data_IF_916708914282
#
_entry.id   IF_916708914282
#
_cell.length_a   1.000
_cell.length_b   1.000
_cell.length_c   1.000
_cell.angle_alpha   90.00
_cell.angle_beta   90.00
_cell.angle_gamma   90.00
#
_symmetry.space_group_name_H-M   'P 1'
#
loop_
_entity.id
_entity.type
_entity.pdbx_description
1 polymer ?
#
# COMPACT_ATOMS: atom_id res chain seq x y z
N UNK A 1 5.25 -10.07 -3.51
CA UNK A 1 5.28 -8.42 -2.97
C UNK A 1 4.34 -7.38 -3.45
N UNK A 2 3.08 -6.78 -2.67
CA UNK A 2 2.29 -5.98 -3.32
C UNK A 2 2.41 -4.65 -2.43
N UNK A 3 2.81 -3.05 -2.62
CA UNK A 3 2.50 -2.39 -2.11
C UNK A 3 1.71 -1.60 -2.12
N UNK A 4 0.95 -1.12 -1.05
CA UNK A 4 -0.29 -0.36 -1.12
C UNK A 4 0.29 1.43 -0.56
N UNK A 5 -0.13 2.71 -1.31
CA UNK A 5 0.42 3.78 -0.82
C UNK A 5 -0.88 4.65 -0.80
N UNK A 6 -0.90 5.41 -0.27
CA UNK A 6 -2.15 6.59 -0.30
C UNK A 6 -1.79 7.71 -0.48
N UNK A 7 -2.25 8.64 -0.89
CA UNK A 7 -1.59 9.96 -1.04
C UNK A 7 -2.45 11.09 -0.98
N UNK A 8 -2.53 12.50 -0.89
CA UNK A 8 -3.40 13.26 -0.70
C UNK A 8 -2.61 14.40 -2.34
N UNK A 9 -4.14 15.24 -2.64
CA UNK A 9 -3.58 16.23 -3.69
C UNK A 9 -2.42 17.28 -3.04
N UNK A 10 -2.00 17.47 -2.00
CA UNK A 10 -1.27 18.10 -1.50
C UNK A 10 0.08 17.65 -1.55
N UNK A 11 0.18 16.34 -2.14
CA UNK A 11 1.13 15.43 -2.29
C UNK A 11 2.02 14.63 -0.78
N UNK A 12 1.37 14.55 0.42
CA UNK A 12 1.20 14.03 1.36
C UNK A 12 0.77 12.85 1.35
N UNK A 13 1.71 11.80 1.49
CA UNK A 13 1.83 10.34 1.65
C UNK A 13 1.44 9.85 3.22
N UNK A 14 0.06 9.04 3.39
CA UNK A 14 0.70 8.08 4.51
C UNK A 14 2.16 7.10 4.33
N UNK A 15 2.20 6.21 5.79
CA UNK A 15 3.56 5.40 5.41
C UNK A 15 2.54 4.04 4.77
N UNK A 16 3.62 3.56 3.47
CA UNK A 16 3.13 2.51 2.32
C UNK A 16 2.90 1.43 3.61
N UNK A 17 2.07 0.91 3.23
CA UNK A 17 2.02 -1.20 3.13
C UNK A 17 2.48 -1.78 2.45
N UNK A 18 3.49 -2.82 2.87
CA UNK A 18 3.99 -3.71 2.46
C UNK A 18 3.51 -5.23 2.77
N UNK A 19 2.81 -5.85 1.14
CA UNK A 19 2.25 -7.18 1.30
C UNK A 19 3.27 -8.04 1.32
N UNK A 20 3.93 -8.82 2.00
CA UNK A 20 4.21 -9.97 1.65
C UNK A 20 3.83 -11.69 1.71
N UNK A 21 4.04 -12.67 0.96
CA UNK A 21 3.67 -13.81 0.65
C UNK A 21 3.81 -14.98 1.80
N UNK A 22 3.28 -14.71 3.07
CA UNK A 22 4.06 -15.02 4.61
C UNK A 22 3.07 -15.31 5.47
N UNK A 23 2.53 -16.65 5.89
CA UNK A 23 1.60 -16.84 7.42
C UNK A 23 2.48 -15.86 8.78
N UNK A 24 3.99 -16.35 8.17
CA UNK A 24 5.02 -15.63 9.26
C UNK A 24 6.14 -15.05 8.63
N UNK A 25 6.64 -13.97 8.89
CA UNK A 25 7.89 -13.12 7.90
C UNK A 25 8.65 -13.64 8.67
N UNK A 26 9.95 -13.90 8.29
CA UNK A 26 10.81 -14.20 8.65
C UNK A 26 11.51 -12.79 9.74
N UNK A 27 11.73 -12.91 10.93
CA UNK A 27 12.79 -11.78 11.78
C UNK A 27 13.47 -10.40 10.73
N UNK A 28 14.41 -10.76 9.69
CA UNK A 28 15.03 -10.54 9.03
C UNK A 28 14.00 -9.70 7.92
N UNK A 29 13.19 -10.10 7.10
CA UNK A 29 12.25 -9.36 6.86
C UNK A 29 11.43 -8.10 7.61
N UNK A 30 10.76 -8.49 8.61
CA UNK A 30 10.31 -7.33 9.80
C UNK A 30 11.72 -6.21 10.14
N UNK A 31 12.79 -6.72 10.29
CA UNK A 31 13.75 -5.90 10.81
C UNK A 31 14.07 -4.92 9.86
N UNK A 32 14.02 -5.66 8.67
CA UNK A 32 14.28 -4.82 7.18
C UNK A 32 13.53 -3.49 6.99
N UNK A 33 12.30 -3.79 7.03
CA UNK A 33 10.93 -2.54 7.21
C UNK A 33 11.42 -1.22 7.81
N UNK A 34 11.25 -0.11 6.60
CA UNK A 34 11.56 1.20 7.08
C UNK A 34 10.52 1.45 8.50
N UNK A 35 11.19 2.39 9.44
CA UNK A 35 10.31 2.84 10.52
C UNK A 35 9.05 3.39 9.85
N UNK A 36 8.15 2.91 10.56
CA UNK A 36 6.69 3.79 10.24
C UNK A 36 5.96 2.92 9.21
N UNK A 37 6.80 1.88 8.44
CA UNK A 37 5.62 1.15 7.21
C UNK A 37 5.14 0.13 8.10
N UNK A 38 3.83 -0.33 7.28
CA UNK A 38 2.85 -1.07 7.67
C UNK A 38 3.33 -2.60 6.90
N UNK A 39 3.59 -3.67 7.84
CA UNK A 39 3.71 -4.75 7.56
C UNK A 39 2.79 -5.64 7.21
N UNK A 40 1.85 -6.29 5.91
CA UNK A 40 0.84 -7.12 5.58
C UNK A 40 1.34 -8.26 5.27
N UNK A 41 0.49 -9.04 6.29
CA UNK A 41 1.06 -10.45 5.86
C UNK A 41 -0.12 -11.62 4.77
N UNK A 42 -0.23 -11.98 3.80
CA UNK A 42 -1.12 -12.96 3.44
C UNK A 42 -0.14 -14.35 2.83
N UNK A 43 -1.26 -15.44 2.67
CA UNK A 43 -0.68 -16.50 2.19
C UNK A 43 -0.25 -15.97 0.40
N UNK A 44 -1.02 -15.75 -0.27
CA UNK A 44 -0.40 -15.11 -1.54
C UNK A 44 0.35 -14.06 -1.83
N UNK A 45 0.24 -13.03 -0.88
CA UNK A 45 0.88 -11.78 -0.81
C UNK A 45 0.54 -10.89 -1.71
N UNK A 46 -1.02 -11.02 -1.84
CA UNK A 46 -2.48 -10.46 -2.86
C UNK A 46 -3.08 -9.25 -1.75
N UNK A 47 -3.31 -8.50 -1.62
CA UNK A 47 -4.27 -7.97 -0.88
C UNK A 47 -5.17 -8.65 -0.68
N UNK A 48 -5.76 -8.65 0.52
CA UNK A 48 -7.05 -9.27 1.33
C UNK A 48 -7.82 -7.83 1.81
N UNK A 49 -9.18 -8.50 2.14
CA UNK A 49 -10.09 -7.69 2.45
C UNK A 49 -9.55 -7.12 4.21
N UNK A 50 -9.53 -8.16 4.64
CA UNK A 50 -8.99 -8.52 6.58
C UNK A 50 -7.60 -7.77 6.06
N UNK A 51 -6.53 -7.34 5.55
CA UNK A 51 -5.64 -6.97 5.46
C UNK A 51 -5.18 -5.51 5.33
N UNK A 52 -6.21 -5.10 4.19
CA UNK A 52 -6.75 -3.92 4.02
C UNK A 52 -7.33 -3.17 4.89
N UNK A 53 -8.73 -3.93 5.71
CA UNK A 53 -9.26 -3.22 6.68
C UNK A 53 -7.99 -2.88 8.04
N UNK A 54 -7.23 -3.86 8.12
CA UNK A 54 -6.10 -3.53 8.94
C UNK A 54 -5.46 -2.17 8.93
N UNK A 55 -4.93 -1.76 7.45
CA UNK A 55 -4.62 -0.87 7.18
C UNK A 55 -4.99 0.99 7.26
N UNK A 56 -6.86 0.31 6.94
CA UNK A 56 -7.60 1.58 7.11
C UNK A 56 -8.02 1.89 8.64
N UNK A 57 -7.88 1.05 9.04
CA UNK A 57 -8.25 1.37 10.71
C UNK A 57 -7.40 1.70 11.50
N UNK A 58 -5.64 0.98 10.87
CA UNK A 58 -4.69 1.69 11.82
C UNK A 58 -3.75 2.74 11.55
N UNK A 59 -3.52 2.54 10.02
CA UNK A 59 -2.40 3.15 9.18
C UNK A 59 -3.45 4.90 8.97
N UNK A 60 -4.00 4.56 7.97
CA UNK A 60 -4.79 5.73 7.28
C UNK A 60 -5.72 6.64 8.13
N UNK A 61 -6.76 6.19 9.41
CA UNK A 61 -7.09 6.92 10.20
C UNK A 61 -6.47 7.38 11.16
N UNK A 62 -5.68 6.88 11.77
CA UNK A 62 -4.59 7.34 12.53
C UNK A 62 -3.65 8.33 11.67
N UNK A 63 -3.27 8.40 10.59
CA UNK A 63 -2.50 9.21 9.88
C UNK A 63 -3.42 10.74 9.70
N UNK A 64 -4.90 10.10 9.51
CA UNK A 64 -5.44 11.40 9.04
C UNK A 64 -6.23 12.07 10.25
N UNK A 65 -5.87 11.75 11.65
CA UNK A 65 -5.99 12.01 12.80
C UNK A 65 -4.92 13.25 13.24
N UNK A 66 -3.32 12.67 13.10
CA UNK A 66 -2.09 13.02 13.19
C UNK A 66 -1.89 14.34 12.41
N UNK A 67 -2.58 14.06 10.91
CA UNK A 67 -2.30 15.51 10.11
C UNK A 67 -3.46 16.06 10.41
N UNK A 68 -4.58 15.83 11.54
CA UNK A 68 -5.71 16.82 11.37
C UNK A 68 -6.43 17.16 10.07
N UNK A 69 -6.45 16.37 9.22
CA UNK A 69 -7.04 16.61 8.04
C UNK A 69 -8.54 16.65 8.34
N UNK A 70 -9.33 17.81 7.63
CA UNK A 70 -10.85 17.90 7.70
C UNK A 70 -11.56 16.93 7.08
N UNK A 71 -12.75 16.70 7.49
CA UNK A 71 -13.35 15.65 7.50
C UNK A 71 -15.47 15.88 6.80
N UNK A 72 -15.68 14.99 6.11
CA UNK A 72 -15.29 13.88 5.42
C UNK A 72 -13.95 13.67 4.55
N UNK A 73 -13.71 12.92 4.46
CA UNK A 73 -12.11 12.41 3.74
C UNK A 73 -12.85 10.83 2.26
N UNK A 74 -12.42 11.42 1.13
CA UNK A 74 -12.65 10.93 -0.25
C UNK A 74 -11.62 10.17 -0.38
N UNK A 75 -11.93 8.88 -0.27
CA UNK A 75 -11.18 7.70 -0.08
C UNK A 75 -11.28 6.56 -1.46
N UNK A 76 -10.60 7.22 -2.83
CA UNK A 76 -10.28 6.70 -4.22
C UNK A 76 -10.03 5.36 -4.35
N UNK A 77 -10.74 4.04 -4.28
CA UNK A 77 -9.97 3.24 -4.04
C UNK A 77 -9.87 2.06 -6.07
N UNK A 78 -9.00 1.35 -6.08
CA UNK A 78 -9.19 0.72 -7.48
C UNK A 78 -10.10 -0.13 -7.22
N UNK A 79 -11.03 -1.01 -8.68
CA UNK A 79 -12.15 -0.93 -8.63
C UNK A 79 -12.32 -2.66 -7.71
N UNK A 80 -10.91 -3.42 -7.32
CA UNK A 80 -11.03 -4.59 -6.85
C UNK A 80 -12.36 -4.68 -5.52
N UNK A 81 -13.32 -5.87 -6.06
CA UNK A 81 -14.35 -5.78 -5.02
C UNK A 81 -13.89 -7.07 -3.58
N UNK A 82 -12.54 -6.84 -3.65
CA UNK A 82 -11.93 -7.63 -2.45
C UNK A 82 -11.93 -6.42 -1.04
N UNK A 83 -11.57 -5.08 -1.40
CA UNK A 83 -11.76 -4.27 -0.64
C UNK A 83 -12.79 -3.31 -0.48
N UNK A 84 -14.04 -3.84 -0.60
CA UNK A 84 -15.30 -3.76 -0.50
C UNK A 84 -16.10 -4.53 0.28
N UNK A 85 -16.01 -4.61 1.49
CA UNK A 85 -16.30 -5.79 2.49
C UNK A 85 -17.07 -4.77 3.42
N UNK A 86 -18.35 -5.66 3.83
CA UNK A 86 -19.11 -4.59 4.66
C UNK A 86 -18.75 -4.03 5.71
N UNK A 87 -17.67 -4.44 6.61
CA UNK A 87 -16.85 -3.94 7.71
C UNK A 87 -16.33 -2.62 7.37
N UNK A 88 -15.24 -2.80 6.23
CA UNK A 88 -14.56 -2.03 5.88
C UNK A 88 -15.49 -0.63 5.67
N UNK A 89 -17.11 -0.80 5.52
CA UNK A 89 -17.40 0.01 4.87
C UNK A 89 -18.15 0.83 5.88
N UNK A 90 -18.67 -0.10 7.11
CA UNK A 90 -19.19 0.46 8.06
C UNK A 90 -18.03 1.43 8.83
N UNK A 91 -16.82 0.81 8.84
CA UNK A 91 -15.54 1.69 9.89
C UNK A 91 -15.87 2.97 8.95
N UNK A 92 -15.94 2.86 7.19
CA UNK A 92 -15.23 4.24 6.63
C UNK A 92 -16.68 5.34 7.10
N UNK A 93 -17.50 4.77 7.36
CA UNK A 93 -18.98 5.35 7.61
C UNK A 93 -18.79 6.15 8.71
N UNK A 94 -18.56 5.17 9.74
CA UNK A 94 -18.35 5.82 11.19
C UNK A 94 -17.44 6.86 11.32
N UNK A 95 -16.54 6.94 10.89
CA UNK A 95 -15.03 7.41 10.31
C UNK A 95 -15.19 8.67 9.77
N UNK A 96 -16.28 8.84 9.11
CA UNK A 96 -16.57 10.02 8.15
C UNK A 96 -15.33 10.09 6.85
N UNK A 97 -15.18 8.55 6.46
CA UNK A 97 -14.38 8.22 4.97
C UNK A 97 -15.09 8.01 4.03
N UNK A 98 -15.47 8.68 3.24
CA UNK A 98 -16.15 8.20 2.05
C UNK A 98 -15.30 6.88 1.32
N UNK A 99 -16.00 5.87 0.86
CA UNK A 99 -15.12 4.90 0.22
C UNK A 99 -16.06 5.08 -1.28
N UNK A 100 -14.97 5.15 -2.25
CA UNK A 100 -15.34 5.31 -3.54
C UNK A 100 -14.59 4.34 -4.27
N UNK A 101 -14.80 3.16 -4.93
CA UNK A 101 -14.42 2.22 -5.92
C UNK A 101 -14.26 2.66 -7.43
N UNK A 102 -13.17 3.48 -8.16
CA UNK A 102 -13.59 3.16 -9.48
C UNK A 102 -13.50 2.01 -10.16
N UNK A 103 -14.67 2.65 -11.46
CA UNK A 103 -15.20 0.81 -12.32
C UNK A 103 -13.42 0.72 -12.83
N UNK A 104 -13.96 -0.55 -13.31
CA UNK A 104 -13.04 -1.81 -13.97
C UNK A 104 -12.66 -0.88 -15.23
N UNK A 105 -12.17 -1.03 -16.08
CA UNK A 105 -11.17 -0.90 -17.24
C UNK A 105 -11.26 0.46 -17.38
N UNK A 106 -11.24 1.47 -16.26
CA UNK A 106 -11.25 2.82 -16.76
C UNK A 106 -9.49 3.31 -16.44
N UNK A 107 -8.52 2.68 -16.41
CA UNK A 107 -7.40 2.79 -15.76
C UNK A 107 -6.56 4.34 -16.87
N UNK A 108 -6.92 4.02 -17.87
CA UNK A 108 -6.14 5.48 -18.73
C UNK A 108 -7.05 6.57 -18.74
N UNK A 109 -8.13 6.60 -17.87
CA UNK A 109 -8.86 7.82 -17.61
C UNK A 109 -9.23 8.42 -16.15
N UNK A 110 -9.77 7.03 -15.53
CA UNK A 110 -9.73 7.83 -13.96
C UNK A 110 -8.79 6.85 -12.94
N UNK A 111 -8.05 6.29 -13.00
CA UNK A 111 -6.74 5.88 -12.22
C UNK A 111 -5.67 6.43 -12.21
N UNK A 112 -5.62 8.27 -12.21
CA UNK A 112 -4.37 8.95 -11.99
C UNK A 112 -2.93 8.30 -11.13
N UNK A 113 -3.32 7.71 -10.40
CA UNK A 113 -2.41 7.03 -9.55
C UNK A 113 -1.41 5.69 -10.13
N UNK A 114 -1.92 5.27 -10.90
CA UNK A 114 -1.59 4.42 -11.88
C UNK A 114 -0.05 4.74 -13.30
N UNK A 115 -0.38 6.46 -13.49
CA UNK A 115 -0.23 7.02 -14.62
C UNK A 115 0.60 7.85 -14.08
N UNK A 116 0.61 8.51 -13.14
CA UNK A 116 1.62 9.71 -12.47
C UNK A 116 2.07 8.84 -11.31
N UNK A 117 1.93 7.96 -10.01
CA UNK A 117 3.15 7.85 -9.28
C UNK A 117 3.38 6.42 -9.87
N UNK A 118 2.25 5.41 -10.07
CA UNK A 118 2.71 3.78 -9.68
C UNK A 118 3.61 3.42 -11.03
N UNK A 119 3.77 4.37 -12.51
CA UNK A 119 4.48 4.10 -13.36
C UNK A 119 5.92 4.55 -13.07
N UNK A 120 6.06 5.77 -12.32
CA UNK A 120 7.51 5.57 -12.33
C UNK A 120 8.42 5.05 -11.26
N UNK A 121 6.99 4.69 -9.86
CA UNK A 121 7.28 3.97 -8.93
C UNK A 121 8.12 2.04 -9.35
N UNK A 122 7.18 1.94 -10.46
CA UNK A 122 7.58 0.67 -10.97
C UNK A 122 8.77 0.83 -11.74
N UNK A 123 9.11 1.77 -12.38
CA UNK A 123 10.11 1.72 -13.15
C UNK A 123 11.40 1.67 -12.40
N UNK A 124 11.28 2.75 -11.77
CA UNK A 124 12.90 3.11 -10.71
C UNK A 124 13.13 1.70 -9.76
N UNK A 125 11.70 0.69 -9.28
CA UNK A 125 11.96 -0.27 -8.70
C UNK A 125 12.71 -1.38 -9.15
N UNK A 126 12.28 -1.57 -10.45
CA UNK A 126 12.98 -2.55 -11.67
C UNK A 126 14.28 -2.26 -11.43
N UNK A 127 14.76 -0.82 -12.01
CA UNK A 127 16.14 -0.36 -11.92
C UNK A 127 16.79 -0.57 -10.53
N UNK A 128 16.50 -0.39 -9.11
CA UNK A 128 17.17 -0.21 -8.06
C UNK A 128 17.27 -1.96 -7.95
N UNK A 129 16.46 -3.28 -8.34
CA UNK A 129 16.27 -4.55 -8.63
C UNK A 129 17.43 -5.24 -9.86
N UNK A 130 17.31 -4.66 -10.20
CA UNK A 130 18.25 -4.78 -11.59
C UNK A 130 20.19 -4.43 -10.96
N UNK A 131 20.54 -3.24 -10.22
CA UNK A 131 21.07 -2.92 -9.71
C UNK A 131 21.89 -4.04 -8.97
N UNK A 132 20.74 -3.66 -7.55
CA UNK A 132 21.15 -5.35 -6.93
C UNK A 132 21.41 -6.35 -7.16
N UNK A 133 20.86 -6.59 -8.35
CA UNK A 133 21.18 -8.16 -8.91
C UNK A 133 22.88 -8.29 -9.56
N UNK A 134 22.67 -6.98 -10.17
CA UNK A 134 24.33 -7.08 -11.17
C UNK A 134 25.52 -6.72 -10.53
N UNK A 135 25.39 -6.13 -9.18
CA UNK A 135 26.28 -5.31 -8.60
C UNK A 135 26.53 -5.98 -6.86
N UNK A 136 25.19 -5.83 -6.31
CA UNK A 136 25.32 -5.99 -4.78
C UNK A 136 25.12 -7.91 -4.23
N UNK A 137 24.15 -8.26 -5.32
CA UNK A 137 24.25 -9.67 -4.82
C UNK A 137 25.40 -10.39 -4.70
N UNK A 138 26.28 -10.53 -6.19
CA UNK A 138 27.55 -11.23 -6.25
C UNK A 138 28.68 -10.54 -5.45
N UNK A 139 28.51 -9.37 -4.92
CA UNK A 139 29.77 -8.72 -4.07
C UNK A 139 28.83 -9.87 -2.41
N UNK A 140 27.94 -9.48 -2.35
CA UNK A 140 27.77 -10.48 -1.45
C UNK A 140 27.83 -11.83 -0.97
N UNK A 141 28.14 -12.65 -1.97
CA UNK A 141 28.29 -14.20 -2.34
C UNK A 141 29.33 -13.72 -2.06
N UNK A 142 30.55 -12.78 -2.25
CA UNK A 142 31.51 -13.39 -2.37
C UNK A 142 32.79 -12.94 -1.01
N UNK A 143 31.76 -12.43 -0.64
CA UNK A 143 32.74 -12.33 1.24
C UNK A 143 31.80 -13.21 2.30
N UNK A 144 31.33 -14.34 1.49
CA UNK A 144 30.99 -15.47 2.56
C UNK A 144 31.93 -16.95 1.42
#
# INVERSE_FOLDING_TARGET
MLCEIVFNAERKTTYPMVVFPYTRPPKTVVNSMPSGWFLGKSETGWMRGDVFFEYIANGLNKWLTEENIPQPVLLLIDGHKSLLTLEISKFCSENKIILYALPSNTTHILQPADVSVFKPLKTEWKNSVRMWQNYILPTIERNF
#
